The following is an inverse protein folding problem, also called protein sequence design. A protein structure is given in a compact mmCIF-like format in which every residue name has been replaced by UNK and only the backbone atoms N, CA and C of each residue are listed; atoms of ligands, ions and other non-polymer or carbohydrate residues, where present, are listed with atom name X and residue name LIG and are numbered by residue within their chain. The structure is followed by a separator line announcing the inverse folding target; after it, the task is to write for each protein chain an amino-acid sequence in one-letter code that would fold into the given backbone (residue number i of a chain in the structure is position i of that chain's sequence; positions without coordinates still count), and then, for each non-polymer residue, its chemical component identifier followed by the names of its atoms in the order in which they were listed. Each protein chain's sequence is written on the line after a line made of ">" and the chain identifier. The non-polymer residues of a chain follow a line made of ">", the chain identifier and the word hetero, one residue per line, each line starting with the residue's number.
data_IF_847676964591
#
_entry.id   IF_847676964591
#
_cell.length_a   1.000
_cell.length_b   1.000
_cell.length_c   1.000
_cell.angle_alpha   90.00
_cell.angle_beta   90.00
_cell.angle_gamma   90.00
#
_symmetry.space_group_name_H-M   'P 1'
#
loop_
_entity.id
_entity.type
_entity.pdbx_description
1 polymer ?
#
# COMPACT_ATOMS: atom_id res chain seq x y z
N UNK A 1 -16.74 -17.67 6.86
CA UNK A 1 -17.45 -16.29 7.28
C UNK A 1 -16.33 -15.46 7.43
N UNK A 2 -15.19 -15.69 8.25
CA UNK A 2 -14.37 -14.93 8.67
C UNK A 2 -13.38 -14.44 8.16
N UNK A 3 -13.31 -15.19 6.57
CA UNK A 3 -12.29 -15.05 5.21
C UNK A 3 -13.43 -13.42 4.78
N UNK A 4 -14.45 -13.92 4.83
CA UNK A 4 -15.28 -12.37 4.20
C UNK A 4 -15.14 -11.27 4.97
N UNK A 5 -15.25 -11.54 6.44
CA UNK A 5 -15.09 -10.57 7.11
C UNK A 5 -14.33 -9.80 7.37
N UNK A 6 -13.38 -10.13 7.26
CA UNK A 6 -11.70 -10.20 6.87
C UNK A 6 -11.65 -9.46 5.52
N UNK A 7 -12.08 -9.80 4.48
CA UNK A 7 -12.31 -8.88 3.49
C UNK A 7 -13.32 -7.73 3.77
N UNK A 8 -14.42 -7.35 4.16
CA UNK A 8 -15.46 -6.16 4.38
C UNK A 8 -14.58 -4.72 5.37
N UNK A 9 -13.95 -5.60 6.57
CA UNK A 9 -13.55 -4.84 7.39
C UNK A 9 -12.24 -4.26 6.99
N UNK A 10 -11.42 -5.01 6.38
CA UNK A 10 -10.23 -4.40 5.03
C UNK A 10 -10.57 -3.70 4.54
N UNK A 11 -11.61 -4.02 3.11
CA UNK A 11 -12.17 -2.67 2.52
C UNK A 11 -12.66 -1.49 2.95
N UNK A 12 -13.44 -1.49 3.81
CA UNK A 12 -14.00 -0.67 5.31
C UNK A 12 -13.11 0.48 5.04
N UNK A 13 -11.75 -0.03 5.99
CA UNK A 13 -10.93 1.16 6.08
C UNK A 13 -9.78 1.69 5.35
N UNK A 14 -9.56 0.86 4.39
CA UNK A 14 -8.84 1.25 3.28
C UNK A 14 -9.67 2.13 1.98
N UNK A 15 -10.77 2.03 2.26
CA UNK A 15 -11.80 2.93 1.49
C UNK A 15 -11.88 4.29 2.06
N UNK A 16 -11.77 4.56 3.09
CA UNK A 16 -11.61 6.26 3.83
C UNK A 16 -10.66 6.84 2.68
N UNK A 17 -11.33 8.01 2.15
CA UNK A 17 -10.85 8.81 1.33
C UNK A 17 -9.75 9.70 1.99
N UNK A 18 -9.01 9.34 3.13
CA UNK A 18 -8.37 10.64 3.63
C UNK A 18 -7.76 11.79 2.93
N UNK A 19 -6.97 11.71 2.06
CA UNK A 19 -6.27 13.20 1.54
C UNK A 19 -7.18 14.11 0.40
N UNK A 20 -8.76 12.89 0.07
CA UNK A 20 -9.20 13.97 -0.53
C UNK A 20 -10.24 14.67 0.84
N UNK A 21 -10.63 14.20 2.08
CA UNK A 21 -11.29 14.92 2.80
C UNK A 21 -10.45 15.48 3.41
N UNK A 22 -8.96 15.48 3.77
CA UNK A 22 -8.03 16.47 4.26
C UNK A 22 -7.62 17.51 3.23
N UNK A 23 -8.00 17.32 2.28
CA UNK A 23 -7.62 18.82 1.21
C UNK A 23 -8.66 19.70 1.05
N UNK A 24 -9.92 18.81 0.68
CA UNK A 24 -11.32 19.34 0.61
C UNK A 24 -11.58 20.23 1.83
N UNK A 25 -11.21 19.49 2.72
CA UNK A 25 -11.63 20.28 4.40
C UNK A 25 -10.91 21.73 4.84
N UNK A 26 -9.70 21.20 4.44
CA UNK A 26 -8.28 22.26 4.97
C UNK A 26 -8.02 23.32 4.10
N UNK A 27 -8.37 22.82 2.89
CA UNK A 27 -7.44 23.66 1.62
C UNK A 27 -8.50 24.30 0.40
N UNK A 28 -9.87 23.39 0.57
CA UNK A 28 -10.94 23.82 -0.51
C UNK A 28 -10.44 22.59 -1.70
N UNK A 29 -9.34 22.14 -1.95
CA UNK A 29 -8.69 21.51 -3.00
C UNK A 29 -9.55 19.63 -3.24
N UNK A 30 -9.78 20.16 -4.63
CA UNK A 30 -10.06 18.52 -4.47
C UNK A 30 -9.62 17.71 -5.52
N UNK A 31 -8.49 16.80 -4.57
CA UNK A 31 -7.17 16.24 -4.84
C UNK A 31 -7.09 15.36 -6.11
N UNK A 32 -8.56 15.19 -6.61
CA UNK A 32 -8.59 14.32 -7.82
C UNK A 32 -8.53 14.98 -8.70
N UNK A 33 -8.47 16.43 -9.01
CA UNK A 33 -8.54 17.13 -10.44
C UNK A 33 -7.21 18.23 -9.97
N UNK A 34 -6.43 17.92 -9.36
CA UNK A 34 -5.05 18.85 -8.54
C UNK A 34 -3.54 18.29 -8.90
N UNK A 35 -3.03 18.39 -9.39
CA UNK A 35 -1.47 17.92 -9.04
C UNK A 35 -1.50 16.44 -10.32
N UNK A 36 -1.05 15.42 -9.65
CA UNK A 36 -0.95 13.71 -10.57
C UNK A 36 -2.70 13.74 -10.34
N UNK A 37 -3.70 14.15 -10.23
CA UNK A 37 -4.82 13.59 -9.43
C UNK A 37 -4.94 12.43 -8.61
N UNK A 38 -3.39 11.55 -8.05
CA UNK A 38 -3.35 10.76 -7.36
C UNK A 38 -4.16 11.35 -5.55
N UNK A 39 -4.52 10.35 -4.98
CA UNK A 39 -5.23 10.52 -3.99
C UNK A 39 -4.49 10.14 -2.61
N UNK A 40 -2.72 10.67 -2.72
CA UNK A 40 -1.89 10.06 -1.85
C UNK A 40 -1.28 11.51 -1.31
N UNK A 41 -0.35 11.51 -0.31
CA UNK A 41 0.44 11.92 0.56
C UNK A 41 1.62 12.77 -0.40
N UNK A 42 1.94 12.05 -1.69
CA UNK A 42 3.19 12.81 -2.22
C UNK A 42 2.51 13.95 -2.94
N UNK A 43 1.44 13.86 -3.93
CA UNK A 43 0.64 14.37 -4.17
C UNK A 43 -0.11 15.48 -3.42
N UNK A 44 -0.92 15.07 -2.05
CA UNK A 44 -1.08 16.07 -1.13
C UNK A 44 0.43 17.10 -0.86
N UNK A 45 1.42 16.79 -0.54
CA UNK A 45 2.23 17.63 -0.10
C UNK A 45 2.43 18.49 -1.52
N UNK A 46 3.03 18.28 -2.87
CA UNK A 46 2.73 18.76 -4.04
C UNK A 46 1.97 20.39 -4.18
N UNK A 47 0.74 19.86 -4.40
CA UNK A 47 -0.69 20.52 -4.47
C UNK A 47 -0.82 21.54 -3.08
N UNK A 48 0.06 21.41 -1.71
CA UNK A 48 -0.25 22.33 -0.41
C UNK A 48 0.68 22.96 -0.71
N UNK A 49 2.39 22.15 -1.03
CA UNK A 49 3.14 23.05 -0.36
C UNK A 49 3.05 22.45 1.03
N UNK A 50 2.66 21.97 1.93
CA UNK A 50 2.61 21.47 2.91
C UNK A 50 3.08 20.16 3.26
N UNK A 51 4.75 20.06 3.86
CA UNK A 51 5.23 18.98 4.79
C UNK A 51 4.12 18.19 5.33
N UNK A 52 3.47 18.71 6.42
CA UNK A 52 2.59 18.51 7.48
C UNK A 52 1.52 17.83 7.00
N UNK A 53 0.56 18.43 6.08
CA UNK A 53 -0.32 17.59 5.12
C UNK A 53 0.09 16.40 4.61
N UNK A 54 1.44 16.72 4.07
CA UNK A 54 1.49 15.00 3.20
C UNK A 54 2.14 13.86 4.37
N UNK A 55 2.41 14.43 5.34
CA UNK A 55 2.62 13.53 6.39
C UNK A 55 1.45 13.02 7.40
N UNK A 56 0.60 14.09 6.98
CA UNK A 56 -0.54 13.80 8.05
C UNK A 56 -1.45 12.82 7.47
N UNK A 57 -1.61 12.63 5.43
CA UNK A 57 -1.85 12.22 4.83
C UNK A 57 -1.57 11.00 4.50
N UNK A 58 0.08 10.17 4.89
CA UNK A 58 1.13 9.29 4.86
C UNK A 58 0.81 8.62 5.88
N UNK A 59 0.57 8.52 7.05
CA UNK A 59 0.20 8.39 8.46
C UNK A 59 -1.29 7.80 8.52
N UNK A 60 -2.06 8.47 7.93
CA UNK A 60 -3.37 7.95 7.92
C UNK A 60 -3.71 6.57 6.92
N UNK A 61 -3.01 6.78 5.53
CA UNK A 61 -3.11 5.91 4.72
C UNK A 61 -2.18 4.56 5.36
N UNK A 62 -1.62 5.05 6.01
CA UNK A 62 -0.56 3.50 6.67
C UNK A 62 -1.40 2.88 8.01
N UNK A 63 -2.04 4.06 8.43
CA UNK A 63 -3.06 3.30 9.25
C UNK A 63 -4.69 2.51 9.62
N UNK A 64 -5.08 2.55 7.67
CA UNK A 64 -6.09 2.11 7.06
C UNK A 64 -5.87 0.53 7.01
N UNK A 65 -4.49 0.14 7.20
CA UNK A 65 -4.14 -1.23 7.11
C UNK A 65 -3.89 -1.73 8.68
N UNK A 66 -3.10 -1.17 9.33
CA UNK A 66 -2.69 -1.72 10.91
C UNK A 66 -4.19 -1.84 11.54
N UNK A 67 -5.21 -0.47 11.51
CA UNK A 67 -6.38 -0.58 12.11
C UNK A 67 -6.85 -2.00 11.67
N UNK A 68 -7.69 -2.04 10.70
CA UNK A 68 -8.70 -3.45 10.64
C UNK A 68 -7.73 -5.04 10.76
N UNK A 69 -6.04 -4.49 10.55
CA UNK A 69 -5.48 -5.94 10.70
C UNK A 69 -5.56 -6.16 12.08
N UNK A 70 -4.98 -5.36 12.75
CA UNK A 70 -5.19 -5.53 14.47
C UNK A 70 -6.87 -6.11 15.11
N UNK A 71 -7.42 -5.37 14.37
CA UNK A 71 -9.42 -5.81 14.58
C UNK A 71 -9.28 -7.29 14.23
N UNK A 72 -8.59 -8.06 13.01
CA UNK A 72 -8.69 -9.46 12.71
C UNK A 72 -8.25 -10.14 13.86
N UNK A 73 -6.78 -9.72 14.23
CA UNK A 73 -5.94 -10.57 15.01
C UNK A 73 -6.42 -10.70 16.60
N UNK A 74 -7.57 -9.48 17.02
CA UNK A 74 -7.97 -9.37 18.81
C UNK A 74 -9.01 -9.80 17.89
N UNK A 75 -9.90 -10.36 17.39
CA UNK A 75 -11.60 -10.57 17.44
C UNK A 75 -11.99 -11.59 16.91
N UNK A 76 -11.00 -12.22 15.24
CA UNK A 76 -11.12 -13.44 15.04
C UNK A 76 -10.02 -14.49 15.09
N UNK A 77 -10.64 -15.52 14.36
CA UNK A 77 -9.58 -16.47 14.33
C UNK A 77 -8.46 -16.16 13.45
N UNK A 78 -7.16 -16.02 14.43
CA UNK A 78 -6.38 -15.04 13.89
C UNK A 78 -5.37 -15.86 12.63
N UNK A 79 -5.54 -16.46 11.06
CA UNK A 79 -4.42 -16.72 10.63
C UNK A 79 -3.67 -15.72 9.96
N UNK A 80 -2.74 -15.85 9.28
CA UNK A 80 -1.93 -15.06 8.49
C UNK A 80 -2.66 -14.51 6.97
N UNK A 81 -3.36 -15.76 6.79
CA UNK A 81 -4.09 -16.16 5.13
C UNK A 81 -5.54 -14.94 5.65
N UNK A 82 -6.24 -14.88 6.57
CA UNK A 82 -7.11 -14.13 7.53
C UNK A 82 -6.74 -12.71 7.29
N UNK A 83 -5.39 -12.60 7.89
CA UNK A 83 -5.11 -10.91 8.29
C UNK A 83 -4.47 -10.25 6.66
N UNK A 84 -3.75 -11.08 6.09
CA UNK A 84 -3.21 -10.83 4.68
C UNK A 84 -4.49 -10.71 4.12
N UNK A 85 -5.48 -10.89 3.59
CA UNK A 85 -6.89 -10.79 3.13
C UNK A 85 -7.59 -9.45 3.67
N UNK A 86 -7.46 -9.13 4.94
CA UNK A 86 -7.86 -7.92 5.29
C UNK A 86 -7.11 -6.34 4.99
N UNK A 87 -5.26 -6.97 4.75
CA UNK A 87 -4.52 -6.19 3.96
C UNK A 87 -4.75 -5.50 2.24
N UNK A 88 -5.38 -6.96 2.02
CA UNK A 88 -5.32 -6.71 0.57
C UNK A 88 -6.54 -6.26 0.08
N UNK A 89 -7.16 -6.38 0.94
CA UNK A 89 -8.83 -5.60 0.89
C UNK A 89 -8.34 -4.09 1.15
N UNK A 90 -7.69 -3.91 2.07
CA UNK A 90 -7.55 -2.43 2.12
C UNK A 90 -7.04 -1.82 1.03
N UNK A 91 -5.95 -2.55 0.65
CA UNK A 91 -4.85 -1.91 -0.13
C UNK A 91 -5.62 -1.86 -1.88
N UNK A 92 -6.11 -2.82 -1.93
CA UNK A 92 -7.51 -2.19 -3.11
C UNK A 92 -8.54 -1.68 -3.26
N UNK A 93 -9.12 -1.22 -1.97
CA UNK A 93 -10.23 -0.35 -1.76
C UNK A 93 -9.36 0.98 -1.74
N UNK A 94 -8.37 1.48 -0.84
CA UNK A 94 -7.45 2.98 -0.86
C UNK A 94 -7.40 2.82 -2.33
N UNK A 95 -6.89 1.79 -3.52
CA UNK A 95 -6.39 2.10 -4.75
C UNK A 95 -7.62 2.57 -5.92
N UNK A 96 -8.74 1.44 -5.22
CA UNK A 96 -9.70 1.38 -6.25
C UNK A 96 -10.79 1.98 -5.35
N UNK A 97 -10.99 3.60 -5.20
CA UNK A 97 -11.48 4.39 -4.08
C UNK A 97 -12.99 4.35 -4.62
N UNK A 98 -14.20 3.35 -3.89
CA UNK A 98 -15.71 3.62 -4.64
C UNK A 98 -16.29 5.09 -4.38
N UNK A 99 -15.64 6.00 -3.24
CA UNK A 99 -16.60 7.07 -2.96
C UNK A 99 -16.42 8.30 -3.98
N UNK A 100 -15.06 8.20 -4.67
CA UNK A 100 -14.04 8.81 -5.75
C UNK A 100 -14.41 8.54 -7.40
N UNK A 101 -15.24 7.44 -7.18
CA UNK A 101 -15.30 6.97 -8.81
C UNK A 101 -14.10 6.20 -9.49
N UNK A 102 -13.79 5.12 -8.10
CA UNK A 102 -12.78 4.22 -8.50
C UNK A 102 -10.91 4.87 -8.46
N UNK A 103 -11.18 6.58 -8.38
CA UNK A 103 -9.75 6.97 -8.43
C UNK A 103 -9.17 7.18 -6.68
N UNK A 104 -7.99 6.49 -6.19
CA UNK A 104 -7.57 6.32 -5.65
C UNK A 104 -6.09 6.53 -5.34
N UNK A 105 -5.28 6.44 -4.24
CA UNK A 105 -4.10 6.14 -3.98
C UNK A 105 -2.95 5.31 -5.04
N UNK A 106 -1.98 4.83 -5.00
CA UNK A 106 -1.30 3.89 -5.17
C UNK A 106 -0.70 2.63 -3.81
N UNK A 107 -1.24 2.93 -2.87
CA UNK A 107 -1.28 1.86 -2.36
C UNK A 107 -0.17 1.57 -1.40
N UNK A 108 1.14 2.20 -1.93
CA UNK A 108 2.04 1.84 -1.00
C UNK A 108 2.07 2.12 0.83
N UNK A 109 1.39 3.11 1.65
CA UNK A 109 1.32 3.58 2.95
C UNK A 109 0.77 2.22 3.55
N UNK A 110 -0.54 1.89 2.59
CA UNK A 110 -1.56 0.89 3.07
C UNK A 110 -0.81 -0.40 3.02
N UNK A 111 0.30 -0.83 2.32
CA UNK A 111 0.49 -2.27 2.04
C UNK A 111 1.36 -1.89 3.63
N UNK A 112 2.59 -0.70 3.40
CA UNK A 112 3.55 -0.65 4.25
C UNK A 112 2.70 -0.71 5.85
N UNK A 113 1.42 -0.30 6.18
CA UNK A 113 1.26 -0.20 7.25
C UNK A 113 0.62 -1.83 7.67
N UNK A 114 -0.03 -2.47 6.96
CA UNK A 114 -0.41 -4.01 6.99
C UNK A 114 0.92 -4.75 6.80
N UNK A 115 1.95 -4.55 6.25
CA UNK A 115 3.00 -5.60 6.30
C UNK A 115 3.65 -5.15 7.54
N UNK A 116 3.78 -4.06 8.71
CA UNK A 116 4.19 -3.55 9.72
C UNK A 116 3.79 -4.20 10.90
N UNK A 117 2.36 -4.92 10.74
CA UNK A 117 1.77 -6.05 11.85
C UNK A 117 1.96 -7.16 11.48
N UNK A 118 1.37 -7.69 10.10
CA UNK A 118 1.50 -9.10 9.61
C UNK A 118 3.24 -9.54 9.04
N UNK A 119 3.80 -9.03 8.53
CA UNK A 119 5.39 -9.15 8.16
C UNK A 119 6.08 -7.79 8.27
N UNK A 120 6.72 -7.80 9.36
CA UNK A 120 7.34 -6.48 9.24
C UNK A 120 8.78 -6.65 9.03
N UNK A 121 9.29 -7.83 8.21
CA UNK A 121 11.11 -8.13 8.05
C UNK A 121 10.62 -8.05 6.28
N UNK A 122 8.91 -8.24 5.92
CA UNK A 122 9.17 -7.61 4.12
C UNK A 122 9.21 -6.14 4.05
N UNK A 123 8.95 -5.58 5.05
CA UNK A 123 8.66 -4.10 5.24
C UNK A 123 10.21 -3.55 4.94
N UNK A 124 10.71 -3.82 6.21
CA UNK A 124 12.33 -3.57 6.29
C UNK A 124 12.94 -3.95 5.33
N UNK A 125 12.62 -4.93 4.40
CA UNK A 125 13.25 -5.59 3.23
C UNK A 125 13.10 -4.23 2.35
N UNK A 126 11.62 -4.03 1.82
CA UNK A 126 10.97 -2.87 0.86
C UNK A 126 12.20 -2.10 0.76
N UNK A 127 11.85 -1.04 2.32
CA UNK A 127 12.44 0.12 2.79
C UNK A 127 13.63 -0.53 2.13
N UNK A 128 14.54 -0.63 2.26
CA UNK A 128 16.22 -1.13 1.74
C UNK A 128 16.28 -1.28 0.54
N UNK A 129 15.92 -1.95 -0.18
CA UNK A 129 15.34 -1.79 -1.77
C UNK A 129 14.67 -0.55 -2.19
N UNK A 130 14.43 0.04 -1.60
CA UNK A 130 13.23 1.12 -2.26
C UNK A 130 14.70 2.51 -1.62
N UNK A 131 15.40 2.44 -0.80
CA UNK A 131 16.51 3.11 -0.63
C UNK A 131 17.86 3.09 -1.55
N UNK A 132 17.96 1.80 -1.83
CA UNK A 132 18.96 1.06 -2.80
C UNK A 132 18.42 1.85 -3.92
N UNK A 133 17.28 1.46 -4.38
CA UNK A 133 17.59 1.95 -6.04
C UNK A 133 17.03 2.97 -6.22
N UNK A 134 16.40 4.10 -4.88
CA UNK A 134 16.35 5.20 -5.04
C UNK A 134 17.53 6.32 -4.61
N UNK A 135 18.61 5.54 -4.34
CA UNK A 135 20.43 5.98 -4.61
C UNK A 135 20.89 5.85 -5.90
N UNK A 136 20.32 4.99 -6.29
CA UNK A 136 21.36 4.95 -8.16
C UNK A 136 20.47 5.86 -8.98
N UNK A 137 18.78 5.35 -8.89
CA UNK A 137 17.91 6.12 -9.97
C UNK A 137 17.39 7.23 -9.57
N UNK A 138 18.07 7.89 -8.70
CA UNK A 138 17.33 9.09 -7.94
C UNK A 138 15.94 9.70 -8.34
N UNK A 139 14.50 8.63 -8.85
CA UNK A 139 13.53 8.48 -9.68
C UNK A 139 12.73 7.65 -8.26
N UNK A 140 11.75 8.48 -7.94
CA UNK A 140 10.65 8.20 -6.78
C UNK A 140 9.85 6.81 -7.46
N UNK A 141 9.35 6.54 -8.33
CA UNK A 141 8.56 6.04 -9.02
C UNK A 141 9.22 4.64 -9.44
N UNK A 142 10.58 4.57 -10.17
CA UNK A 142 11.08 3.41 -10.34
C UNK A 142 11.54 2.71 -8.98
N UNK A 143 12.23 3.17 -8.09
CA UNK A 143 12.47 3.16 -6.81
C UNK A 143 10.99 2.06 -6.25
N UNK A 144 9.92 2.90 -6.38
CA UNK A 144 8.67 2.04 -6.01
C UNK A 144 8.50 0.71 -6.42
N UNK A 145 8.29 0.88 -7.26
CA UNK A 145 8.11 -0.10 -8.38
C UNK A 145 9.33 -1.45 -8.20
N UNK A 146 10.90 -1.29 -8.60
CA UNK A 146 11.28 -1.95 -8.37
C UNK A 146 11.92 -2.70 -6.98
N UNK A 147 11.43 -1.81 -5.53
CA UNK A 147 11.71 -2.06 -4.54
C UNK A 147 10.27 -3.31 -4.20
N UNK A 148 9.41 -2.85 -4.72
CA UNK A 148 8.01 -3.46 -4.78
C UNK A 148 8.07 -4.76 -5.68
N UNK A 149 9.02 -5.17 -6.59
CA UNK A 149 9.25 -6.56 -7.58
C UNK A 149 10.09 -7.12 -6.62
N UNK A 150 11.48 -6.53 -5.81
CA UNK A 150 12.46 -7.10 -5.58
C UNK A 150 11.72 -7.45 -3.94
N UNK A 151 11.39 -7.28 -3.18
CA UNK A 151 10.52 -7.97 -1.86
C UNK A 151 9.52 -9.23 -2.79
N UNK A 152 9.05 -9.12 -3.60
CA UNK A 152 8.22 -10.92 -4.19
C UNK A 152 9.04 -11.48 -4.48
N UNK A 153 10.46 -10.96 -4.91
CA UNK A 153 11.71 -11.68 -5.82
C UNK A 153 12.26 -12.55 -4.28
N UNK A 154 12.43 -11.45 -3.51
CA UNK A 154 12.97 -11.97 -2.04
C UNK A 154 12.43 -13.15 -1.51
N UNK A 155 10.87 -12.97 -1.19
CA UNK A 155 10.22 -14.18 -0.75
C UNK A 155 9.97 -15.42 -1.86
N UNK A 156 9.76 -15.62 -3.45
CA UNK A 156 10.11 -16.45 -4.11
C UNK A 156 11.02 -17.48 -3.87
N UNK A 157 12.51 -16.50 -3.32
CA UNK A 157 13.87 -16.94 -3.41
C UNK A 157 13.87 -17.75 -2.16
N UNK A 158 13.24 -17.48 -0.98
CA UNK A 158 13.32 -18.13 0.07
C UNK A 158 11.78 -18.03 1.08
N UNK A 159 11.07 -18.97 0.50
CA UNK A 159 9.62 -18.93 1.28
C UNK A 159 9.99 -19.12 2.85
N UNK A 160 10.35 -20.36 2.63
CA UNK A 160 10.11 -21.30 3.79
C UNK A 160 11.15 -20.77 4.91
N UNK A 161 12.49 -19.65 4.61
CA UNK A 161 13.13 -18.82 5.55
C UNK A 161 12.39 -17.91 6.12
N UNK A 162 11.57 -17.63 4.89
CA UNK A 162 10.79 -16.04 5.28
C UNK A 162 9.32 -16.32 6.01
N UNK A 163 8.99 -17.49 5.90
CA UNK A 163 7.08 -17.79 6.95
C UNK A 163 7.98 -17.54 8.23
N UNK A 164 9.07 -17.66 8.91
CA UNK A 164 9.27 -17.34 10.08
C UNK A 164 9.02 -16.01 10.82
N UNK A 165 9.33 -15.34 9.96
CA UNK A 165 9.35 -13.89 10.41
C UNK A 165 7.63 -13.09 9.97
N UNK A 166 7.00 -13.77 9.77
CA UNK A 166 5.49 -13.28 9.48
C UNK A 166 4.62 -13.72 10.88
N UNK A 167 3.65 -12.84 11.35
CA UNK A 167 2.79 -13.02 11.81
C UNK A 167 1.53 -12.57 11.52
N UNK A 168 0.39 -13.31 12.23
CA UNK A 168 0.66 -14.98 12.58
C UNK A 168 1.47 -15.76 11.62
N UNK A 169 1.98 -17.17 12.27
CA UNK A 169 2.69 -17.83 11.02
C UNK A 169 1.88 -18.76 9.94
N UNK A 170 2.34 -18.20 8.73
CA UNK A 170 1.56 -18.86 7.66
C UNK A 170 1.59 -20.05 7.78
N UNK A 171 0.24 -20.64 7.58
CA UNK A 171 0.61 -22.48 7.56
C UNK A 171 1.16 -23.20 6.38
N UNK A 172 1.09 -22.48 5.27
CA UNK A 172 1.65 -22.71 3.91
C UNK A 172 2.74 -21.55 3.52
N UNK A 173 3.37 -21.95 2.60
CA UNK A 173 4.05 -21.25 1.63
C UNK A 173 3.40 -20.25 0.62
N UNK A 174 2.24 -20.91 0.43
CA UNK A 174 1.15 -20.43 -0.96
C UNK A 174 0.59 -18.90 -0.30
N UNK A 175 0.65 -18.97 0.95
CA UNK A 175 -0.34 -17.74 1.75
C UNK A 175 0.44 -16.50 1.75
N UNK A 176 2.04 -16.63 1.78
CA UNK A 176 2.85 -16.00 1.90
C UNK A 176 3.35 -15.16 0.36
N UNK A 177 3.17 -16.14 -0.55
CA UNK A 177 3.41 -15.39 -1.93
C UNK A 177 1.81 -15.16 -2.33
N UNK A 178 0.94 -15.54 -1.80
CA UNK A 178 -0.89 -14.93 -2.66
C UNK A 178 -0.45 -13.39 -2.10
N UNK A 179 -0.53 -13.66 -0.53
CA UNK A 179 0.43 -11.91 0.28
C UNK A 179 0.67 -11.04 -0.57
N UNK A 180 2.36 -11.54 -1.17
CA UNK A 180 2.74 -10.50 -1.53
C UNK A 180 3.04 -10.46 -2.92
N UNK A 181 2.27 -11.84 -3.92
CA UNK A 181 1.84 -11.57 -5.16
C UNK A 181 0.77 -10.37 -5.45
N UNK A 182 -0.11 -10.39 -4.50
CA UNK A 182 -1.67 -10.05 -4.39
C UNK A 182 -1.30 -8.07 -4.21
N UNK A 183 -0.68 -8.21 -3.32
CA UNK A 183 -0.19 -6.53 -2.49
C UNK A 183 0.44 -5.90 -4.36
N UNK A 184 1.64 -6.69 -4.87
CA UNK A 184 2.72 -6.54 -5.83
C UNK A 184 1.17 -6.18 -7.38
N UNK A 185 0.49 -6.78 -7.56
CA UNK A 185 -0.09 -6.99 -8.71
C UNK A 185 -0.91 -5.40 -8.79
N UNK A 186 -1.66 -5.30 -7.77
CA UNK A 186 -2.62 -4.05 -6.97
C UNK A 186 -1.50 -3.21 -6.99
N UNK A 187 -0.41 -2.84 -6.72
CA UNK A 187 0.07 -1.37 -6.73
C UNK A 187 1.23 -1.32 -7.83
N UNK A 188 1.17 -2.64 -8.65
CA UNK A 188 1.58 -2.47 -9.85
C UNK A 188 0.76 -2.01 -11.16
N UNK A 189 -0.70 -1.92 -10.94
CA UNK A 189 -1.65 -1.54 -11.42
C UNK A 189 -1.45 -0.19 -11.65
N UNK A 190 -1.77 0.65 -10.23
CA UNK A 190 -1.43 1.88 -10.02
C UNK A 190 0.11 2.52 -10.41
N UNK A 191 0.93 2.14 -10.85
CA UNK A 191 2.17 2.56 -11.39
C UNK A 191 2.54 2.57 -12.81
N UNK A 192 1.59 2.03 -13.43
CA UNK A 192 1.58 1.76 -14.75
C UNK A 192 1.20 3.29 -15.73
N UNK A 193 0.53 4.11 -15.21
CA UNK A 193 0.42 5.27 -16.04
C UNK A 193 1.68 6.69 -15.23
N UNK A 194 2.13 6.34 -14.27
CA UNK A 194 3.58 6.99 -13.94
C UNK A 194 4.15 6.71 -14.58
N UNK A 195 4.45 4.89 -14.86
CA UNK A 195 5.98 4.89 -15.61
C UNK A 195 5.62 5.45 -16.92
N UNK A 196 4.32 5.13 -17.88
CA UNK A 196 3.90 5.12 -19.12
C UNK A 196 4.52 6.79 -19.47
N UNK A 197 4.21 7.66 -18.10
CA UNK A 197 4.64 9.32 -18.37
C UNK A 197 6.15 9.53 -18.43
N UNK A 198 6.89 8.87 -17.29
CA UNK A 198 8.39 9.07 -17.50
C UNK A 198 9.20 8.72 -18.52
N UNK A 199 8.11 7.26 -18.92
CA UNK A 199 8.85 6.70 -20.58
C UNK A 199 8.60 7.99 -21.54
N UNK A 200 7.52 8.27 -21.99
CA UNK A 200 7.20 9.49 -22.71
C UNK A 200 7.86 10.74 -22.39
N UNK A 201 8.07 11.42 -21.31
CA UNK A 201 8.53 12.47 -20.97
C UNK A 201 10.38 11.77 -21.49
N UNK A 202 10.75 10.79 -21.32
CA UNK A 202 12.30 10.75 -21.79
C UNK A 202 12.95 11.11 -23.20
N UNK A 203 11.19 10.54 -24.34
CA UNK A 203 11.55 10.41 -25.49
C UNK A 203 10.76 12.08 -26.45
N UNK A 204 10.94 13.08 -25.48
CA UNK A 204 11.06 14.72 -26.12
C UNK A 204 12.29 14.81 -25.49
#
# INVERSE_FOLDING_TARGET
>A
MEYLLSAIIGYLFGSIPSAYLILKKKKGIDITNAGTGNVGAMNSYEVTNSKSIGLLVLFLDFIKAVIPVLIILLFLESSFLIASISVLFAIFSHCFNPWLGFKGGRGLATAAGGSAIIFPFLLIAWILFWVLVYLIKKDIHIANILATILSLVSVLASPDYLIQFAFPQPVLVNELLLFTSGGLLIIFIKHIEPLKEIISNKNK
#
